data_IF_735803585618
#
_entry.id   IF_735803585618
#
_cell.length_a   1.000
_cell.length_b   1.000
_cell.length_c   1.000
_cell.angle_alpha   90.00
_cell.angle_beta   90.00
_cell.angle_gamma   90.00
#
_symmetry.space_group_name_H-M   'P 1'
#
loop_
_entity.id
_entity.type
_entity.pdbx_description
1 polymer ?
#
# COMPACT_ATOMS: atom_id res chain seq x y z
N UNK A 1 3.99 -25.11 -15.91
CA UNK A 1 4.84 -23.58 -16.39
C UNK A 1 6.04 -23.78 -16.59
N UNK A 2 6.53 -22.97 -17.88
CA UNK A 2 7.20 -23.71 -18.95
C UNK A 2 8.55 -22.92 -18.95
N UNK A 3 9.55 -23.02 -19.09
CA UNK A 3 10.69 -22.61 -19.60
C UNK A 3 10.70 -20.78 -20.47
N UNK A 4 9.71 -21.38 -21.36
CA UNK A 4 9.23 -20.60 -22.19
C UNK A 4 7.85 -18.94 -21.58
N UNK A 5 7.63 -19.34 -20.84
CA UNK A 5 6.98 -18.37 -19.74
C UNK A 5 7.79 -17.27 -18.78
N UNK A 6 9.03 -18.12 -19.05
CA UNK A 6 9.73 -17.19 -17.58
C UNK A 6 10.60 -16.09 -18.75
N UNK A 7 11.00 -16.61 -19.82
CA UNK A 7 12.04 -15.79 -21.37
C UNK A 7 10.85 -14.72 -22.11
N UNK A 8 9.73 -14.82 -21.70
CA UNK A 8 8.28 -14.09 -22.48
C UNK A 8 8.56 -12.64 -21.26
N UNK A 9 8.74 -12.77 -20.13
CA UNK A 9 8.64 -11.94 -18.98
C UNK A 9 10.33 -10.88 -19.23
N UNK A 10 11.17 -11.50 -20.00
CA UNK A 10 12.55 -10.82 -20.05
C UNK A 10 12.27 -9.77 -21.29
N UNK A 11 11.57 -9.16 -21.81
CA UNK A 11 11.38 -8.53 -22.54
C UNK A 11 12.39 -7.10 -22.28
N UNK A 12 13.02 -6.75 -23.06
CA UNK A 12 13.91 -5.10 -22.65
C UNK A 12 12.55 -4.34 -22.40
N UNK A 13 12.56 -3.25 -21.64
CA UNK A 13 12.03 -2.44 -20.95
C UNK A 13 11.29 -1.14 -22.34
N UNK A 14 12.20 -1.49 -23.58
CA UNK A 14 11.66 -0.86 -24.56
C UNK A 14 11.04 -1.44 -25.64
N UNK A 15 10.51 -2.87 -25.42
CA UNK A 15 9.08 -3.58 -26.33
C UNK A 15 8.15 -3.02 -26.59
N UNK A 16 7.69 -2.39 -25.67
CA UNK A 16 6.35 -1.31 -25.97
C UNK A 16 6.16 -0.15 -25.91
N UNK A 17 7.27 0.45 -27.04
CA UNK A 17 7.13 1.54 -27.76
C UNK A 17 5.79 1.99 -27.84
N UNK A 18 4.38 2.57 -27.10
CA UNK A 18 3.63 3.49 -28.19
C UNK A 18 4.00 4.40 -29.56
N UNK A 19 5.04 4.32 -29.62
CA UNK A 19 5.65 5.20 -31.16
C UNK A 19 5.93 4.00 -31.78
N UNK A 20 5.96 3.10 -31.77
CA UNK A 20 6.65 2.41 -33.01
C UNK A 20 7.96 2.47 -33.03
N UNK A 21 9.22 2.90 -32.28
CA UNK A 21 10.18 2.84 -32.35
C UNK A 21 10.80 3.80 -33.44
N UNK A 22 9.52 4.90 -33.31
CA UNK A 22 10.45 6.12 -34.31
C UNK A 22 11.07 7.20 -33.55
N UNK A 23 10.84 6.93 -32.23
CA UNK A 23 11.18 8.35 -30.80
C UNK A 23 11.95 7.60 -29.74
N UNK A 24 12.45 7.27 -29.53
CA UNK A 24 13.45 7.38 -28.01
C UNK A 24 12.28 7.32 -27.27
N UNK A 25 11.64 6.33 -26.32
CA UNK A 25 10.76 6.95 -24.99
C UNK A 25 11.80 8.02 -24.36
N UNK A 26 11.67 9.01 -24.21
CA UNK A 26 12.30 10.02 -23.57
C UNK A 26 12.36 9.54 -21.72
N UNK A 27 13.73 9.44 -20.97
CA UNK A 27 14.08 8.81 -20.31
C UNK A 27 12.43 9.72 -19.06
N UNK A 28 11.71 10.59 -19.56
CA UNK A 28 11.32 11.19 -18.67
C UNK A 28 9.78 10.53 -18.62
N UNK A 29 9.47 9.92 -19.59
CA UNK A 29 8.65 9.28 -19.64
C UNK A 29 8.57 7.68 -18.94
N UNK A 30 9.86 7.46 -19.07
CA UNK A 30 9.99 6.13 -18.46
C UNK A 30 9.93 6.35 -16.53
N UNK A 31 10.26 7.29 -16.26
CA UNK A 31 10.36 7.54 -14.75
C UNK A 31 9.09 8.53 -14.42
N UNK A 32 7.98 8.75 -15.02
CA UNK A 32 6.60 9.26 -14.72
C UNK A 32 6.10 8.01 -14.56
N UNK A 33 6.35 7.16 -15.72
CA UNK A 33 5.42 5.71 -15.85
C UNK A 33 5.83 5.11 -14.21
N UNK A 34 6.83 5.10 -14.24
CA UNK A 34 7.80 4.07 -13.00
C UNK A 34 6.67 4.85 -11.50
N UNK A 35 6.74 6.44 -11.44
CA UNK A 35 6.27 6.77 -10.85
C UNK A 35 4.75 6.95 -10.19
N UNK A 36 3.61 6.36 -11.51
CA UNK A 36 2.54 6.27 -11.11
C UNK A 36 2.53 4.52 -10.93
N UNK A 37 3.36 3.43 -11.44
CA UNK A 37 3.23 2.54 -10.90
C UNK A 37 3.54 2.21 -9.51
N UNK A 38 4.26 2.90 -8.64
CA UNK A 38 4.78 3.07 -7.54
C UNK A 38 3.62 3.76 -6.42
N UNK A 39 3.11 4.88 -6.93
CA UNK A 39 1.89 4.95 -6.89
C UNK A 39 0.55 4.23 -6.88
N UNK A 40 0.25 3.08 -7.62
CA UNK A 40 -0.81 2.15 -7.73
C UNK A 40 0.01 1.26 -7.01
N UNK A 41 1.27 1.15 -6.57
CA UNK A 41 1.21 0.02 -5.82
C UNK A 41 0.98 0.24 -4.41
N UNK A 42 1.59 1.69 -3.41
CA UNK A 42 1.17 2.04 -2.63
C UNK A 42 -0.15 2.21 -2.54
N UNK A 43 -1.13 2.50 -3.30
CA UNK A 43 -2.36 2.47 -2.98
C UNK A 43 -3.00 1.35 -2.72
N UNK A 44 -2.67 -0.44 -3.67
CA UNK A 44 -2.81 -0.99 -3.41
C UNK A 44 -2.81 -1.86 -1.81
N UNK A 45 -1.31 -1.46 -1.40
CA UNK A 45 -0.60 -1.83 -0.15
C UNK A 45 -1.61 -0.98 0.86
N UNK A 46 -2.24 0.21 1.02
CA UNK A 46 -3.00 0.80 1.89
C UNK A 46 -4.38 0.01 1.90
N UNK A 47 -5.02 -0.50 0.74
CA UNK A 47 -6.09 -0.99 0.93
C UNK A 47 -6.20 -2.43 1.68
N UNK A 48 -4.77 -3.18 1.13
CA UNK A 48 -4.58 -4.52 2.36
C UNK A 48 -4.56 -4.00 3.63
N UNK A 49 -3.92 -2.95 4.11
CA UNK A 49 -3.30 -3.21 5.22
C UNK A 49 -5.19 -2.24 5.77
N UNK A 50 -5.70 -1.18 5.07
CA UNK A 50 -7.41 -1.49 5.79
C UNK A 50 -7.93 -2.37 6.04
N UNK A 51 -8.43 -3.17 4.82
CA UNK A 51 -8.50 -4.88 4.92
C UNK A 51 -7.98 -5.65 6.89
N UNK A 52 -7.06 -5.30 6.41
CA UNK A 52 -6.26 -5.84 7.72
C UNK A 52 -6.22 -5.44 9.30
N UNK A 53 -6.20 -4.49 8.88
CA UNK A 53 -7.08 -3.42 10.29
C UNK A 53 -8.76 -3.56 10.84
N UNK A 54 -9.61 -3.63 10.10
CA UNK A 54 -10.87 -3.86 10.31
C UNK A 54 -11.07 -5.80 10.37
N UNK A 55 -10.25 -6.29 10.27
CA UNK A 55 -9.87 -7.95 10.22
C UNK A 55 -9.64 -8.19 11.68
N UNK A 56 -8.14 -7.27 12.14
CA UNK A 56 -7.78 -7.54 13.86
C UNK A 56 -8.64 -6.81 14.56
N UNK A 57 -9.36 -5.87 14.21
CA UNK A 57 -10.84 -5.41 15.09
C UNK A 57 -11.72 -6.37 15.55
N UNK A 58 -12.25 -7.13 14.27
CA UNK A 58 -13.25 -7.94 14.53
C UNK A 58 -12.59 -9.10 15.30
N UNK A 59 -11.10 -9.68 15.21
CA UNK A 59 -10.41 -10.45 16.29
C UNK A 59 -10.03 -10.37 17.39
N UNK A 60 -10.07 -8.84 17.58
CA UNK A 60 -9.73 -8.71 19.53
C UNK A 60 -11.33 -8.69 19.78
N UNK A 61 -12.63 -8.16 19.33
CA UNK A 61 -13.73 -8.36 19.05
C UNK A 61 -14.24 -9.33 19.74
N UNK A 62 -14.00 -10.66 19.23
CA UNK A 62 -14.28 -11.93 19.03
C UNK A 62 -13.60 -12.81 19.69
N UNK A 63 -12.01 -12.48 20.54
CA UNK A 63 -11.39 -12.81 21.60
C UNK A 63 -12.10 -12.17 23.20
N UNK A 64 -12.15 -11.18 22.92
CA UNK A 64 -13.05 -10.44 24.18
C UNK A 64 -13.90 -11.01 24.43
N UNK A 65 -15.13 -11.69 23.90
CA UNK A 65 -16.27 -12.15 23.79
C UNK A 65 -15.94 -13.43 24.61
N UNK A 66 -15.10 -14.38 23.94
CA UNK A 66 -14.66 -15.30 24.67
C UNK A 66 -14.22 -15.52 25.63
N UNK A 67 -13.47 -14.69 26.13
CA UNK A 67 -12.37 -14.33 27.36
C UNK A 67 -13.46 -14.20 28.43
N UNK A 68 -14.46 -13.15 28.21
CA UNK A 68 -15.23 -12.18 29.02
C UNK A 68 -16.33 -13.97 29.21
N UNK A 69 -17.08 -15.08 28.38
CA UNK A 69 -17.46 -16.00 28.57
C UNK A 69 -16.89 -17.26 29.28
N UNK A 70 -15.43 -17.03 29.61
CA UNK A 70 -14.93 -18.03 29.96
C UNK A 70 -14.51 -17.36 31.10
N UNK A 71 -13.96 -16.31 31.45
CA UNK A 71 -14.24 -15.61 32.91
C UNK A 71 -15.07 -15.58 34.19
N UNK A 72 -16.56 -15.91 33.41
CA UNK A 72 -17.51 -16.27 34.42
C UNK A 72 -17.45 -17.52 34.76
N UNK A 73 -17.46 -18.17 36.26
CA UNK A 73 -17.79 -19.05 36.68
C UNK A 73 -18.96 -19.44 36.81
N UNK A 74 -19.48 -20.17 36.04
CA UNK A 74 -20.78 -20.86 35.74
C UNK A 74 -21.01 -21.86 36.98
N UNK A 75 -22.29 -20.84 37.43
CA UNK A 75 -23.18 -21.66 38.82
C UNK A 75 -24.13 -22.02 38.41
N UNK A 76 -24.92 -23.15 39.53
CA UNK A 76 -25.89 -23.91 39.66
C UNK A 76 -27.29 -22.64 39.54
N UNK A 77 -28.47 -23.11 38.89
CA UNK A 77 -29.53 -22.31 39.21
C UNK A 77 -30.14 -21.27 40.09
N UNK A 78 -29.42 -21.89 41.16
CA UNK A 78 -29.81 -21.40 42.43
C UNK A 78 -28.68 -20.42 43.09
N UNK A 79 -27.80 -20.05 41.88
CA UNK A 79 -26.76 -19.26 42.30
C UNK A 79 -25.67 -19.57 42.98
N UNK A 80 -25.81 -20.97 44.21
CA UNK A 80 -25.08 -20.78 45.35
C UNK A 80 -23.78 -21.37 45.03
N UNK A 81 -23.76 -22.35 43.96
CA UNK A 81 -22.43 -23.46 43.79
C UNK A 81 -22.06 -23.46 42.60
N UNK A 82 -20.83 -23.70 42.24
CA UNK A 82 -20.15 -23.53 41.04
C UNK A 82 -20.45 -24.89 40.59
N UNK A 83 -20.55 -24.76 39.23
CA UNK A 83 -21.23 -25.97 38.29
C UNK A 83 -20.19 -27.53 38.24
N UNK A 84 -19.04 -26.88 38.10
CA UNK A 84 -17.83 -27.75 38.29
C UNK A 84 -17.00 -27.65 39.64
N UNK A 85 -17.83 -27.38 40.96
CA UNK A 85 -17.63 -27.47 42.56
C UNK A 85 -15.78 -27.79 42.74
N UNK A 86 -15.27 -28.48 42.64
CA UNK A 86 -14.15 -28.98 43.26
C UNK A 86 -13.24 -29.19 42.59
N UNK A 87 -13.38 -29.55 41.37
CA UNK A 87 -12.72 -30.72 40.00
C UNK A 87 -12.10 -28.86 39.51
N UNK A 88 -10.65 -29.49 39.87
CA UNK A 88 -9.75 -28.20 39.12
C UNK A 88 -9.28 -28.52 38.08
N UNK A 89 -9.46 -29.93 37.37
CA UNK A 89 -9.12 -29.71 35.94
C UNK A 89 -9.62 -29.12 35.25
N UNK A 90 -11.42 -29.03 35.41
CA UNK A 90 -12.42 -28.04 34.63
C UNK A 90 -11.78 -26.44 35.12
N UNK A 91 -11.77 -26.48 36.25
CA UNK A 91 -11.39 -24.71 36.77
C UNK A 91 -10.13 -24.40 36.24
N UNK A 92 -8.67 -25.41 35.92
CA UNK A 92 -7.84 -24.92 35.20
C UNK A 92 -8.09 -24.83 33.89
N UNK A 93 -8.42 -25.60 33.11
CA UNK A 93 -8.96 -25.53 31.31
C UNK A 93 -9.44 -23.67 31.45
N UNK A 94 -10.61 -23.57 32.13
CA UNK A 94 -11.33 -22.48 31.69
C UNK A 94 -10.84 -21.50 32.29
N UNK A 95 -10.19 -21.61 33.28
CA UNK A 95 -8.78 -20.31 33.18
C UNK A 95 -7.86 -20.17 32.20
N UNK A 96 -7.31 -21.04 31.82
CA UNK A 96 -6.19 -21.46 30.59
C UNK A 96 -7.26 -20.58 29.44
N UNK A 97 -8.24 -20.92 28.77
CA UNK A 97 -9.01 -20.43 27.81
C UNK A 97 -9.04 -19.08 28.02
N UNK A 98 -9.55 -18.46 29.46
CA UNK A 98 -9.63 -17.38 29.49
C UNK A 98 -8.83 -16.49 29.25
N UNK A 99 -7.53 -17.02 29.81
CA UNK A 99 -6.38 -15.88 29.99
C UNK A 99 -5.75 -16.05 28.39
N UNK A 100 -5.54 -17.21 27.48
CA UNK A 100 -5.31 -17.15 26.01
C UNK A 100 -6.21 -16.24 25.17
N UNK A 101 -7.52 -16.47 25.34
CA UNK A 101 -8.18 -15.56 24.74
C UNK A 101 -8.01 -13.90 25.11
N UNK A 102 -7.93 -13.89 26.26
CA UNK A 102 -7.13 -12.41 26.55
C UNK A 102 -6.33 -12.24 26.15
N UNK A 103 -5.29 -12.76 25.89
CA UNK A 103 -3.76 -12.19 25.78
C UNK A 103 -4.17 -12.46 24.35
N UNK A 104 -4.80 -12.73 23.10
CA UNK A 104 -4.71 -12.94 21.78
C UNK A 104 -5.66 -11.28 21.38
N UNK A 105 -7.25 -11.46 22.48
CA UNK A 105 -7.66 -9.88 22.07
C UNK A 105 -6.57 -8.95 22.29
N UNK A 106 -5.57 -8.90 23.59
CA UNK A 106 -4.65 -7.43 23.34
C UNK A 106 -3.93 -7.53 22.18
N UNK A 107 -3.40 -9.02 22.03
CA UNK A 107 -2.35 -8.61 20.56
C UNK A 107 -2.70 -8.31 19.66
N UNK A 108 -4.24 -8.90 19.16
CA UNK A 108 -5.19 -8.12 18.33
C UNK A 108 -5.24 -6.91 18.40
N UNK A 109 -5.57 -5.86 19.14
CA UNK A 109 -5.87 -4.77 19.70
C UNK A 109 -4.52 -3.72 19.67
N UNK A 110 -3.35 -4.53 20.12
CA UNK A 110 -1.81 -3.77 19.81
C UNK A 110 -2.07 -3.51 18.49
N UNK A 111 -1.72 -4.84 17.57
CA UNK A 111 -1.85 -5.11 16.03
C UNK A 111 -2.46 -3.89 15.20
N UNK A 112 -4.16 -3.98 15.74
CA UNK A 112 -5.00 -2.93 15.02
C UNK A 112 -4.26 -1.38 15.66
N UNK A 113 -3.78 -1.31 16.47
CA UNK A 113 -3.24 0.22 16.98
C UNK A 113 -2.02 0.75 15.88
N UNK A 114 -1.04 -0.34 16.03
CA UNK A 114 -0.01 0.16 15.16
C UNK A 114 0.11 0.41 13.55
N UNK A 115 -1.14 -0.11 13.35
CA UNK A 115 -1.83 -0.53 11.59
C UNK A 115 -2.44 0.74 11.64
N UNK A 116 -3.07 1.73 12.51
CA UNK A 116 -3.71 2.82 12.87
C UNK A 116 -3.02 4.32 13.05
N UNK A 117 -2.40 3.72 13.58
CA UNK A 117 -1.49 5.40 13.79
C UNK A 117 -0.35 5.47 13.26
N UNK A 118 0.30 4.15 13.20
CA UNK A 118 1.67 4.57 12.16
C UNK A 118 1.74 3.80 10.79
N UNK A 119 0.82 2.38 10.79
CA UNK A 119 1.54 2.17 9.40
C UNK A 119 0.18 2.86 8.56
N UNK A 120 -0.76 2.64 8.15
CA UNK A 120 -1.87 3.97 7.29
C UNK A 120 -1.36 4.93 7.05
N UNK A 121 -1.28 5.65 8.31
CA UNK A 121 -0.58 7.49 7.89
C UNK A 121 0.58 7.44 7.28
N UNK A 122 1.73 6.47 7.24
CA UNK A 122 3.24 6.40 6.55
C UNK A 122 2.68 6.14 5.43
N UNK A 123 1.81 5.16 5.14
CA UNK A 123 1.81 4.98 3.82
C UNK A 123 0.86 6.44 2.84
N UNK A 124 -0.44 6.80 3.97
CA UNK A 124 -1.22 8.03 3.06
C UNK A 124 -0.14 9.40 3.11
N UNK A 125 0.86 9.12 3.31
CA UNK A 125 1.89 10.56 3.62
C UNK A 125 2.89 9.84 2.50
N UNK A 126 3.30 8.96 2.43
CA UNK A 126 4.07 8.26 0.71
C UNK A 126 3.54 8.58 -0.15
N UNK A 127 1.72 8.57 -0.13
CA UNK A 127 1.34 8.17 -1.42
C UNK A 127 1.34 9.62 -2.03
N UNK A 128 0.72 10.37 -0.36
CA UNK A 128 0.70 12.17 -1.43
C UNK A 128 1.65 12.81 -1.66
N UNK A 129 3.39 12.33 -1.25
CA UNK A 129 4.68 12.91 -1.68
C UNK A 129 4.98 12.35 -2.66
N UNK A 130 4.61 10.84 -3.05
CA UNK A 130 4.84 10.29 -4.96
C UNK A 130 3.97 10.90 -5.57
N UNK A 131 2.54 11.45 -5.27
CA UNK A 131 1.53 12.30 -6.20
C UNK A 131 2.15 13.51 -6.68
N UNK A 132 3.04 14.30 -5.32
CA UNK A 132 3.43 15.80 -5.53
C UNK A 132 4.70 15.54 -6.59
N UNK A 133 5.55 14.63 -6.10
CA UNK A 133 6.53 14.55 -6.86
C UNK A 133 6.30 14.28 -8.75
N UNK A 134 5.57 13.37 -8.64
CA UNK A 134 5.01 13.15 -10.19
C UNK A 134 4.60 14.45 -10.95
N UNK A 135 3.44 15.13 -10.44
CA UNK A 135 2.74 16.68 -10.67
C UNK A 135 3.67 17.59 -10.40
N UNK A 136 5.22 17.79 -10.17
CA UNK A 136 5.79 18.84 -9.98
C UNK A 136 6.79 18.49 -10.79
N UNK A 137 7.39 17.20 -11.47
CA UNK A 137 8.21 16.88 -12.52
C UNK A 137 7.48 17.09 -13.41
N UNK A 138 5.80 16.50 -13.70
CA UNK A 138 5.78 16.61 -15.07
C UNK A 138 5.22 18.18 -15.48
N UNK A 139 5.06 19.63 -14.49
CA UNK A 139 5.40 20.82 -14.85
C UNK A 139 6.01 21.00 -15.00
N UNK A 140 6.98 20.71 -14.01
CA UNK A 140 8.76 21.38 -14.90
C UNK A 140 9.07 20.55 -15.88
N UNK A 141 9.19 19.74 -16.86
CA UNK A 141 9.06 18.81 -17.99
C UNK A 141 8.20 19.79 -18.85
N UNK A 142 7.20 19.72 -18.62
CA UNK A 142 6.17 20.77 -19.78
C UNK A 142 6.80 21.54 -20.13
N UNK A 143 6.84 22.64 -19.18
CA UNK A 143 7.95 23.87 -19.62
C UNK A 143 9.16 23.90 -20.13
N UNK A 144 10.12 23.08 -19.89
CA UNK A 144 10.94 22.89 -20.29
C UNK A 144 10.76 22.58 -22.29
N UNK A 145 9.49 21.79 -21.96
CA UNK A 145 9.42 21.03 -23.61
C UNK A 145 9.04 22.84 -24.89
N UNK A 146 8.29 23.22 -23.77
CA UNK A 146 8.05 24.72 -24.29
C UNK A 146 9.08 25.62 -24.71
N UNK A 147 10.10 25.89 -23.64
CA UNK A 147 11.47 26.43 -24.18
C UNK A 147 11.87 26.39 -25.05
N UNK A 148 12.20 24.73 -25.05
CA UNK A 148 13.10 24.18 -26.79
C UNK A 148 12.09 24.00 -27.85
N UNK A 149 11.16 23.98 -27.79
CA UNK A 149 10.31 24.54 -29.01
C UNK A 149 10.52 26.06 -29.13
N UNK A 150 10.37 26.85 -28.33
CA UNK A 150 10.54 28.77 -28.46
C UNK A 150 12.03 28.48 -29.09
N UNK A 151 12.83 27.70 -28.64
CA UNK A 151 14.46 28.20 -28.74
C UNK A 151 14.77 27.58 -30.38
N UNK A 152 13.88 26.28 -30.57
CA UNK A 152 14.04 25.49 -32.00
C UNK A 152 13.27 26.54 -33.02
N UNK A 153 12.37 27.17 -32.71
CA UNK A 153 11.62 28.25 -33.53
C UNK A 153 12.71 29.50 -33.89
N UNK A 154 12.88 30.09 -32.85
CA UNK A 154 14.49 31.11 -33.05
C UNK A 154 15.73 31.11 -33.93
N UNK A 155 16.17 29.51 -33.38
CA UNK A 155 17.08 29.34 -34.50
C UNK A 155 17.05 29.04 -35.93
N UNK A 156 15.58 28.67 -36.12
CA UNK A 156 14.91 28.41 -37.45
C UNK A 156 14.88 29.78 -38.34
N UNK A 157 14.35 30.61 -37.30
CA UNK A 157 14.47 32.25 -38.01
C UNK A 157 15.48 32.55 -38.18
N UNK A 158 16.09 32.36 -36.83
CA UNK A 158 18.19 33.14 -37.02
C UNK A 158 18.49 32.50 -38.40
N UNK A 159 18.81 31.20 -38.52
CA UNK A 159 19.44 30.26 -39.42
C UNK A 159 18.70 30.77 -40.87
N UNK A 160 17.52 30.94 -41.29
CA UNK A 160 16.67 31.46 -42.26
C UNK A 160 17.02 33.08 -42.66
N UNK A 161 17.06 33.83 -41.86
CA UNK A 161 17.75 35.17 -41.93
C UNK A 161 18.68 35.02 -42.42
N UNK A 162 20.28 34.48 -41.67
CA UNK A 162 21.70 34.19 -42.32
C UNK A 162 21.46 33.83 -43.37
N UNK A 163 21.25 32.80 -44.47
CA UNK A 163 20.87 32.01 -45.16
C UNK A 163 20.53 33.26 -46.29
N UNK A 164 19.48 33.94 -45.80
CA UNK A 164 18.69 35.04 -46.67
C UNK A 164 20.15 36.21 -46.67
N UNK A 165 20.47 36.85 -45.68
CA UNK A 165 21.78 37.67 -46.04
C UNK A 165 22.53 37.46 -46.35
N UNK A 166 22.98 36.27 -46.79
CA UNK A 166 24.66 35.51 -47.72
C UNK A 166 24.02 34.94 -49.09
N UNK A 167 22.98 35.64 -49.81
CA UNK A 167 22.75 35.32 -50.92
C UNK A 167 22.35 36.48 -51.46
#
# INVERSE_FOLDING_TARGET
MSIAELTAARRAPFADNPTGGLVPITATEVFLQRLVGWSQLVKRIISQYELILESQKKLADVHAKCSKEFGVAIKTKDNTEDVFGEDELARTLFTELHQTHHKLHSDSLASAQVLEVQVLPNLRALYAEIRRKATDTDKEWTEMDKELERDRAEFIKLRNYLKGSLA
#
